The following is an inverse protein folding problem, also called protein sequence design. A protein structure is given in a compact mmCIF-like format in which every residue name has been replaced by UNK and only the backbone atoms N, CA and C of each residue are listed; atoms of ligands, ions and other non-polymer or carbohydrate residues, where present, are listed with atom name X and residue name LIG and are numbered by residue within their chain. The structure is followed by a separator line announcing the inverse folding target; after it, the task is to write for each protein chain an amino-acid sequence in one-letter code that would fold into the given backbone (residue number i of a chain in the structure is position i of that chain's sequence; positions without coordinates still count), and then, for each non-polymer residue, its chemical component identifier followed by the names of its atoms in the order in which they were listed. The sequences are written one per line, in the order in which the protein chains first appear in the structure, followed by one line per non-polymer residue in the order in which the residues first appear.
data_IF_145140785722
#
_entry.id   IF_145140785722
#
_cell.length_a   1.000
_cell.length_b   1.000
_cell.length_c   1.000
_cell.angle_alpha   90.00
_cell.angle_beta   90.00
_cell.angle_gamma   90.00
#
_symmetry.space_group_name_H-M   'P 1'
#
loop_
_entity.id
_entity.type
_entity.pdbx_description
1 polymer ?
#
# COMPACT_ATOMS: atom_id res chain seq x y z
N UNK A 1 13.23 12.57 1.68
CA UNK A 1 12.45 11.94 3.13
C UNK A 1 12.62 10.58 2.33
N UNK A 2 12.60 9.10 2.85
CA UNK A 2 11.97 8.37 2.15
C UNK A 2 11.10 7.66 3.52
N UNK A 3 9.82 7.36 3.26
CA UNK A 3 8.82 6.46 4.10
C UNK A 3 8.07 5.76 3.17
N UNK A 4 8.07 3.77 4.15
CA UNK A 4 7.33 2.73 3.61
C UNK A 4 6.17 3.13 4.27
N UNK A 5 4.74 3.32 3.65
CA UNK A 5 3.61 2.93 3.83
C UNK A 5 2.78 1.52 4.29
N UNK A 6 2.14 1.18 4.59
CA UNK A 6 1.65 -0.06 4.34
C UNK A 6 0.50 0.12 3.68
N UNK A 7 0.09 -0.04 2.43
CA UNK A 7 -0.95 0.16 1.17
C UNK A 7 -1.56 -1.20 1.29
N UNK A 8 -1.52 -1.95 1.99
CA UNK A 8 -2.58 -3.28 1.98
C UNK A 8 -3.93 -2.83 1.83
N UNK A 9 -4.18 -2.25 2.59
CA UNK A 9 -5.63 -2.07 2.94
C UNK A 9 -6.50 -1.37 1.61
N UNK A 10 -5.46 -0.29 0.60
CA UNK A 10 -5.71 0.11 -0.46
C UNK A 10 -6.11 -1.06 -1.91
N UNK A 11 -5.17 -2.14 -1.46
CA UNK A 11 -5.61 -3.29 -2.20
C UNK A 11 -6.59 -4.11 -2.20
N UNK A 12 -6.74 -4.46 -0.81
CA UNK A 12 -7.61 -5.87 -0.37
C UNK A 12 -9.11 -5.26 0.09
N UNK A 13 -8.89 -3.56 0.57
CA UNK A 13 -10.16 -3.04 0.65
C UNK A 13 -10.70 -2.06 -0.45
N UNK A 14 -11.98 -2.42 -0.90
CA UNK A 14 -12.81 -1.26 -2.01
C UNK A 14 -13.17 -0.02 -1.38
N UNK A 15 -13.74 -0.43 -0.59
CA UNK A 15 -14.52 0.72 0.06
C UNK A 15 -14.35 1.24 1.40
N UNK A 16 -14.21 2.04 1.67
CA UNK A 16 -14.38 2.77 3.51
C UNK A 16 -12.58 3.28 3.48
N UNK A 17 -11.73 2.43 4.65
CA UNK A 17 -10.43 2.58 4.67
C UNK A 17 -9.60 2.35 3.45
N UNK A 18 -9.53 1.41 2.61
CA UNK A 18 -8.91 1.00 1.20
C UNK A 18 -9.26 2.23 0.50
N UNK A 19 -10.37 3.36 0.30
CA UNK A 19 -11.04 4.25 -0.65
C UNK A 19 -9.95 5.57 0.15
N UNK A 20 -10.12 5.57 1.89
CA UNK A 20 -9.18 6.94 2.11
C UNK A 20 -7.91 6.67 1.86
N UNK A 21 -6.85 5.70 2.05
CA UNK A 21 -5.87 5.00 1.57
C UNK A 21 -5.16 6.16 0.56
N UNK A 22 -5.88 5.68 -0.28
CA UNK A 22 -5.49 6.01 -2.21
C UNK A 22 -6.28 7.71 -2.21
N UNK A 23 -6.94 7.96 -1.46
CA UNK A 23 -7.28 9.20 -1.96
C UNK A 23 -5.89 10.28 -0.58
N UNK A 24 -5.13 9.28 0.16
CA UNK A 24 -4.63 10.26 1.80
C UNK A 24 -3.11 10.16 0.72
N UNK A 25 -2.96 9.01 -0.51
CA UNK A 25 -1.27 8.78 -1.05
C UNK A 25 -1.63 9.85 -2.09
N UNK A 26 -2.62 9.97 -2.73
CA UNK A 26 -2.42 11.05 -3.86
C UNK A 26 -2.29 12.36 -3.58
N UNK A 27 -3.06 12.54 -2.44
CA UNK A 27 -2.47 14.15 -1.94
C UNK A 27 -1.45 14.29 -1.01
N UNK A 28 -0.56 13.09 -0.47
CA UNK A 28 0.75 13.42 -0.14
C UNK A 28 1.81 13.06 -1.63
N UNK A 29 1.29 12.47 -2.71
CA UNK A 29 2.33 12.60 -3.54
C UNK A 29 2.21 14.13 -3.81
N UNK A 30 0.97 15.06 -4.06
CA UNK A 30 0.65 16.46 -4.67
C UNK A 30 1.61 17.49 -3.51
N UNK A 31 1.78 17.37 -2.54
CA UNK A 31 1.61 18.21 -0.95
C UNK A 31 3.58 18.14 -0.62
N UNK A 32 3.89 16.67 -0.95
CA UNK A 32 5.35 16.11 -0.61
C UNK A 32 6.03 15.48 -1.71
N UNK A 33 6.70 16.21 -2.78
CA UNK A 33 6.51 15.65 -4.01
C UNK A 33 8.04 15.21 -4.32
N UNK A 34 9.25 15.93 -2.96
CA UNK A 34 10.58 15.25 -2.85
C UNK A 34 10.69 14.47 -1.53
N UNK A 35 9.23 13.86 -1.14
CA UNK A 35 9.40 12.41 -0.38
C UNK A 35 9.13 10.97 -1.25
N UNK A 36 10.33 10.33 -0.99
CA UNK A 36 10.36 8.82 -1.73
C UNK A 36 9.25 7.92 -0.96
N UNK A 37 8.14 7.88 -1.55
CA UNK A 37 6.90 7.15 -0.89
C UNK A 37 6.93 6.21 -1.52
N UNK A 38 7.46 4.37 -0.29
CA UNK A 38 7.41 3.74 -1.22
C UNK A 38 6.05 2.65 -0.69
N UNK A 39 5.19 1.98 -1.53
CA UNK A 39 3.92 1.20 -1.00
C UNK A 39 4.21 -0.23 -1.12
N UNK A 40 3.77 -0.91 0.49
CA UNK A 40 4.27 -1.87 0.66
C UNK A 40 3.24 -2.53 0.73
N UNK A 41 2.95 -3.82 0.60
CA UNK A 41 1.87 -4.76 0.49
C UNK A 41 1.98 -5.84 1.12
N UNK A 42 1.01 -6.22 2.27
CA UNK A 42 1.35 -8.01 2.09
C UNK A 42 0.43 -9.15 1.31
N UNK A 43 1.54 -9.68 0.63
CA UNK A 43 1.13 -10.80 -0.18
C UNK A 43 1.07 -10.17 -1.79
N UNK A 44 0.85 -11.12 -2.51
CA UNK A 44 1.09 -10.99 -4.21
C UNK A 44 -0.50 -10.21 -4.59
N UNK A 45 0.54 -9.65 -5.91
CA UNK A 45 -0.69 -8.52 -6.39
C UNK A 45 -0.85 -8.61 -7.71
N UNK A 46 -2.13 -8.53 -8.52
CA UNK A 46 -2.20 -9.08 -9.62
C UNK A 46 -1.82 -7.92 -10.48
N UNK A 47 -1.54 -8.05 -11.91
CA UNK A 47 -1.05 -6.76 -13.00
C UNK A 47 -1.71 -5.95 -13.08
N UNK A 48 -3.42 -5.85 -12.79
CA UNK A 48 -4.17 -4.84 -12.72
C UNK A 48 -4.04 -4.25 -11.34
N UNK A 49 -3.99 -4.30 -9.92
CA UNK A 49 -3.89 -3.99 -8.81
C UNK A 49 -2.66 -3.35 -8.85
N UNK A 50 -1.48 -3.61 -9.69
CA UNK A 50 -0.34 -2.64 -9.71
C UNK A 50 -0.36 -1.72 -10.70
N UNK A 51 -1.09 -1.76 -12.08
CA UNK A 51 -1.52 -1.31 -12.66
C UNK A 51 -2.62 0.87 -12.35
N UNK A 52 -3.08 0.18 -11.53
CA UNK A 52 -3.87 1.00 -10.96
C UNK A 52 -3.46 1.87 -9.86
N UNK A 53 -1.82 1.40 -9.10
CA UNK A 53 -1.30 2.05 -8.19
C UNK A 53 -0.82 3.13 -8.21
N UNK A 54 -0.63 4.63 -7.47
CA UNK A 54 -0.07 5.48 -7.94
C UNK A 54 1.35 5.56 -7.78
N UNK A 55 1.84 4.90 -7.22
CA UNK A 55 3.35 4.63 -7.20
C UNK A 55 3.53 3.17 -6.95
N UNK A 56 4.93 2.63 -7.15
CA UNK A 56 5.28 0.86 -7.57
C UNK A 56 4.72 0.18 -6.24
N UNK A 57 4.41 -0.87 -6.33
CA UNK A 57 3.91 -1.97 -5.03
C UNK A 57 5.29 -3.08 -4.88
N UNK A 58 5.70 -2.44 -3.39
CA UNK A 58 6.73 -3.51 -3.26
C UNK A 58 5.95 -4.64 -2.09
N UNK A 59 6.40 -6.18 -2.65
CA UNK A 59 5.05 -7.24 -2.18
C UNK A 59 6.07 -7.90 -1.58
N UNK A 60 5.59 -9.09 -0.88
CA UNK A 60 5.94 -9.53 -0.05
C UNK A 60 5.06 -11.16 -0.31
N UNK A 61 6.14 -12.59 -0.47
CA UNK A 61 5.03 -14.06 -0.35
C UNK A 61 4.13 -14.16 0.71
N UNK A 62 4.41 -13.66 1.86
CA UNK A 62 3.38 -13.63 2.87
C UNK A 62 1.94 -13.14 2.76
N UNK A 63 0.93 -13.55 2.84
CA UNK A 63 -0.27 -13.09 3.07
C UNK A 63 -0.66 -12.16 4.36
N UNK A 64 -0.94 -11.06 3.89
CA UNK A 64 -1.93 -10.19 5.38
C UNK A 64 -2.46 -10.78 6.13
N UNK A 65 -2.83 -11.68 6.10
CA UNK A 65 -3.66 -12.51 7.34
C UNK A 65 -2.29 -13.45 8.31
N UNK A 66 -1.41 -14.15 7.67
CA UNK A 66 0.11 -14.53 7.80
C UNK A 66 1.23 -13.38 8.36
N UNK A 67 1.06 -12.24 8.11
CA UNK A 67 1.85 -10.69 8.21
C UNK A 67 1.42 -10.19 9.57
N UNK A 68 -0.38 -10.29 9.77
CA UNK A 68 -0.84 -10.13 11.03
C UNK A 68 -0.23 -11.16 12.44
N UNK A 69 -0.41 -12.37 12.09
CA UNK A 69 -0.08 -12.94 13.11
C UNK A 69 1.51 -13.48 13.34
N UNK A 70 2.23 -12.82 12.38
CA UNK A 70 4.08 -12.99 12.93
C UNK A 70 3.72 -11.56 13.90
N UNK A 71 3.19 -10.49 13.57
CA UNK A 71 3.24 -9.21 14.27
C UNK A 71 2.80 -9.02 15.67
N UNK A 72 1.78 -10.02 15.86
CA UNK A 72 0.64 -10.09 17.21
C UNK A 72 1.36 -11.35 18.40
N UNK A 73 2.43 -11.49 18.25
CA UNK A 73 3.82 -12.78 18.78
C UNK A 73 4.21 -11.80 19.24
#
# INVERSE_FOLDING_TARGET
MIIAIDYTPAIRQQAGIGRIIRGQIAALCQICPEWEIRLFVAGPVAAQERADAPLPLYTTPISERNMVRLWHR
#
